data_IF_199542107744
#
_entry.id   IF_199542107744
#
_cell.length_a   1.000
_cell.length_b   1.000
_cell.length_c   1.000
_cell.angle_alpha   90.00
_cell.angle_beta   90.00
_cell.angle_gamma   90.00
#
_symmetry.space_group_name_H-M   'P 1'
#
loop_
_entity.id
_entity.type
_entity.pdbx_description
1 polymer ?
#
# COMPACT_ATOMS: atom_id res chain seq x y z
N UNK A 1 -40.07 -9.82 10.48
CA UNK A 1 -39.41 -9.59 11.40
C UNK A 1 -37.37 -9.98 11.31
N UNK A 2 -37.33 -11.64 11.19
CA UNK A 2 -36.08 -11.92 11.20
C UNK A 2 -35.41 -12.17 10.05
N UNK A 3 -35.80 -11.58 8.63
CA UNK A 3 -35.59 -10.79 7.51
C UNK A 3 -34.79 -9.86 7.36
N UNK A 4 -35.10 -8.24 8.21
CA UNK A 4 -34.92 -7.32 8.60
C UNK A 4 -33.36 -7.39 9.15
N UNK A 5 -33.50 -8.19 10.39
CA UNK A 5 -32.77 -8.19 11.62
C UNK A 5 -30.99 -9.05 10.57
N UNK A 6 -31.76 -9.63 9.85
CA UNK A 6 -29.91 -10.38 9.32
C UNK A 6 -29.77 -9.54 8.09
N UNK A 7 -30.62 -8.35 7.32
CA UNK A 7 -30.22 -7.38 6.94
C UNK A 7 -29.45 -6.79 7.49
N UNK A 8 -29.63 -6.32 8.38
CA UNK A 8 -29.15 -5.11 9.43
C UNK A 8 -27.75 -5.40 9.99
N UNK A 9 -27.44 -6.94 10.55
CA UNK A 9 -26.44 -7.69 10.69
C UNK A 9 -25.39 -7.21 9.68
N UNK A 10 -26.00 -7.77 8.16
CA UNK A 10 -25.01 -8.12 7.03
C UNK A 10 -24.08 -7.03 6.71
N UNK A 11 -25.46 -5.48 6.75
CA UNK A 11 -25.07 -4.42 6.48
C UNK A 11 -23.96 -3.83 7.63
N UNK A 12 -24.35 -3.84 8.90
CA UNK A 12 -22.89 -3.22 9.64
C UNK A 12 -21.73 -4.30 9.68
N UNK A 13 -21.63 -6.13 9.83
CA UNK A 13 -20.61 -6.10 9.18
C UNK A 13 -19.88 -6.15 7.76
N UNK A 14 -20.36 -5.78 6.69
CA UNK A 14 -19.65 -5.53 5.06
C UNK A 14 -18.94 -3.95 5.76
N UNK A 15 -19.77 -2.91 6.81
CA UNK A 15 -19.26 -1.51 7.19
C UNK A 15 -17.57 -1.85 7.58
N UNK A 16 -17.97 -2.77 8.41
CA UNK A 16 -16.75 -3.18 9.70
C UNK A 16 -15.95 -3.69 8.69
N UNK A 17 -15.96 -5.05 7.76
CA UNK A 17 -14.91 -5.13 6.78
C UNK A 17 -14.62 -3.88 6.19
N UNK A 18 -14.66 -3.70 5.57
CA UNK A 18 -14.30 -1.80 4.48
C UNK A 18 -13.36 -1.23 4.60
N UNK A 19 -13.28 -0.97 6.53
CA UNK A 19 -12.41 -0.34 7.53
C UNK A 19 -11.49 -0.83 7.90
N UNK A 20 -11.68 -2.69 8.31
CA UNK A 20 -10.70 -2.91 8.46
C UNK A 20 -9.30 -3.56 6.65
N UNK A 21 -9.97 -3.37 6.09
CA UNK A 21 -9.35 -3.52 4.87
C UNK A 21 -7.93 -2.15 4.42
N UNK A 22 -8.48 -1.01 5.10
CA UNK A 22 -8.05 0.66 4.52
C UNK A 22 -7.00 0.56 5.60
N UNK A 23 -7.06 -0.02 6.65
CA UNK A 23 -5.73 0.08 7.98
C UNK A 23 -4.72 -0.94 7.23
N UNK A 24 -4.92 -2.06 7.07
CA UNK A 24 -3.94 -2.84 6.59
C UNK A 24 -3.50 -2.13 4.94
N UNK A 25 -3.71 -1.43 4.21
CA UNK A 25 -3.44 -0.97 3.18
C UNK A 25 -2.60 0.72 3.47
N UNK A 26 -2.70 1.36 4.95
CA UNK A 26 -1.99 2.22 5.33
C UNK A 26 -0.17 1.46 6.16
N UNK A 27 -0.27 0.55 6.44
CA UNK A 27 0.74 0.18 7.42
C UNK A 27 1.76 -0.53 5.92
N UNK A 28 1.43 -0.44 4.89
CA UNK A 28 2.85 -0.87 3.85
C UNK A 28 2.95 0.59 3.05
N UNK A 29 4.18 1.45 3.98
CA UNK A 29 4.25 3.04 2.92
C UNK A 29 5.04 2.39 2.10
N UNK A 30 4.83 2.76 0.90
CA UNK A 30 5.23 2.09 -0.46
C UNK A 30 6.74 2.70 -0.24
N UNK A 31 7.16 1.56 -0.66
CA UNK A 31 8.64 1.31 -0.87
C UNK A 31 9.55 2.66 -1.63
N UNK A 32 9.03 4.07 -1.46
CA UNK A 32 9.47 5.47 -1.86
C UNK A 32 11.06 5.88 -1.49
N UNK A 33 11.75 6.15 -2.54
CA UNK A 33 12.54 7.24 -2.13
C UNK A 33 12.83 8.23 -1.84
N UNK A 34 13.11 9.05 -1.12
CA UNK A 34 13.42 10.49 -0.64
C UNK A 34 14.38 10.90 -0.49
N UNK A 35 15.45 10.62 -1.03
CA UNK A 35 16.61 11.04 -1.19
C UNK A 35 17.83 10.32 -2.01
N UNK A 36 18.45 10.97 -3.04
CA UNK A 36 19.11 10.42 -3.80
C UNK A 36 20.11 10.61 -3.68
N UNK A 37 20.86 10.08 -4.36
CA UNK A 37 22.40 9.62 -4.25
C UNK A 37 23.15 10.46 -5.49
N UNK A 38 24.24 10.82 -5.40
CA UNK A 38 24.82 11.14 -6.26
C UNK A 38 25.43 10.45 -7.45
N UNK A 39 25.85 10.02 -8.57
CA UNK A 39 26.45 9.32 -9.66
C UNK A 39 27.32 8.15 -8.91
N UNK A 40 26.59 7.13 -8.98
CA UNK A 40 27.32 5.88 -8.37
C UNK A 40 28.06 4.63 -9.45
N UNK A 41 29.02 4.53 -10.02
CA UNK A 41 29.33 3.49 -10.79
C UNK A 41 28.94 2.03 -11.09
N UNK A 42 28.35 2.15 -12.09
CA UNK A 42 27.63 0.83 -12.32
C UNK A 42 28.72 -0.39 -11.89
N UNK A 43 29.62 -0.51 -11.80
CA UNK A 43 30.56 -2.13 -11.50
C UNK A 43 30.47 -1.96 -9.81
N UNK A 44 30.07 -1.13 -9.29
CA UNK A 44 29.81 -1.23 -7.37
C UNK A 44 27.64 -1.47 -7.38
N UNK A 45 27.27 -1.54 -8.64
CA UNK A 45 25.74 -1.93 -7.98
C UNK A 45 25.59 -3.40 -8.62
N UNK A 46 25.31 -3.82 -7.23
CA UNK A 46 25.21 -5.50 -7.21
C UNK A 46 23.29 -6.07 -7.85
N UNK A 47 22.83 -4.85 -7.48
CA UNK A 47 21.22 -5.35 -7.77
C UNK A 47 20.35 -3.94 -8.17
N UNK A 48 19.38 -3.94 -8.82
CA UNK A 48 18.78 -2.79 -8.79
C UNK A 48 17.03 -3.42 -8.98
N UNK A 49 16.41 -2.37 -8.61
CA UNK A 49 14.92 -2.64 -8.07
C UNK A 49 13.95 -1.39 -8.49
N UNK A 50 13.02 -1.10 -9.22
CA UNK A 50 12.05 -0.24 -9.54
C UNK A 50 11.29 0.25 -8.08
N UNK A 51 11.12 1.60 -8.22
CA UNK A 51 10.48 1.86 -6.87
C UNK A 51 8.27 1.48 -7.12
N UNK A 52 7.44 1.52 -6.38
CA UNK A 52 6.18 0.97 -6.75
C UNK A 52 5.59 2.53 -7.54
N UNK A 53 4.55 2.21 -8.62
CA UNK A 53 3.88 3.08 -9.01
C UNK A 53 3.53 3.92 -8.46
N UNK A 54 3.18 3.78 -7.22
CA UNK A 54 2.42 4.91 -6.38
C UNK A 54 3.04 5.86 -5.67
N UNK A 55 4.84 5.67 -6.03
CA UNK A 55 5.87 6.68 -5.52
C UNK A 55 5.35 8.34 -6.13
N UNK A 56 5.84 8.95 -5.79
CA UNK A 56 5.62 10.61 -6.27
C UNK A 56 6.02 10.66 -7.09
N UNK A 57 7.14 9.68 -7.04
CA UNK A 57 8.51 10.15 -8.31
C UNK A 57 9.02 8.45 -8.40
N UNK A 58 9.24 8.25 -9.88
CA UNK A 58 10.19 7.02 -9.97
C UNK A 58 11.48 7.17 -9.71
N UNK A 59 11.56 5.85 -8.89
CA UNK A 59 13.15 6.00 -9.02
C UNK A 59 13.80 4.28 -9.11
N UNK A 60 15.18 4.36 -9.02
CA UNK A 60 15.53 3.10 -9.15
C UNK A 60 16.63 2.80 -7.68
N UNK A 61 16.61 1.93 -6.81
CA UNK A 61 17.05 1.53 -5.38
C UNK A 61 17.75 0.31 -5.72
#
# INVERSE_FOLDING_TARGET
MKTLTALLLLGLLCSLHTTSAGVIALEIAPECCMKFSARIPLQQVVSLRTTSSSCPRKALM
#
